data_IF_965240222057
#
_entry.id   IF_965240222057
#
_cell.length_a   1.000
_cell.length_b   1.000
_cell.length_c   1.000
_cell.angle_alpha   90.00
_cell.angle_beta   90.00
_cell.angle_gamma   90.00
#
_symmetry.space_group_name_H-M   'P 1'
#
loop_
_entity.id
_entity.type
_entity.pdbx_description
1 polymer ?
#
# COMPACT_ATOMS: atom_id res chain seq x y z
N UNK A 1 -7.16 -28.37 -16.35
CA UNK A 1 -7.22 -28.26 -14.97
C UNK A 1 -7.13 -26.89 -14.27
N UNK A 2 -7.99 -26.33 -14.01
CA UNK A 2 -7.72 -24.72 -13.42
C UNK A 2 -6.98 -25.07 -11.86
N UNK A 3 -5.92 -23.90 -12.18
CA UNK A 3 -5.07 -24.40 -10.71
C UNK A 3 -5.61 -22.24 -10.12
N UNK A 4 -5.42 -22.34 -9.31
CA UNK A 4 -4.94 -20.92 -8.03
C UNK A 4 -3.23 -21.04 -7.46
N UNK A 5 -2.88 -19.90 -8.33
CA UNK A 5 -1.59 -19.57 -7.70
C UNK A 5 -1.58 -18.11 -6.76
N UNK A 6 -1.06 -18.69 -5.35
CA UNK A 6 -1.11 -17.78 -4.18
C UNK A 6 0.45 -17.04 -4.46
N UNK A 7 0.34 -15.46 -4.65
CA UNK A 7 1.81 -14.77 -4.21
C UNK A 7 1.46 -14.24 -3.40
N UNK A 8 2.26 -14.35 -2.20
CA UNK A 8 2.55 -13.56 -0.81
C UNK A 8 3.56 -12.74 -0.80
N UNK A 9 3.54 -11.81 -0.65
CA UNK A 9 4.79 -11.07 -0.08
C UNK A 9 4.55 -10.57 1.26
N UNK A 10 6.04 -10.76 1.74
CA UNK A 10 5.97 -11.06 2.80
C UNK A 10 7.51 -10.03 4.02
N UNK A 11 7.23 -9.28 4.73
CA UNK A 11 8.14 -8.16 5.16
C UNK A 11 7.82 -7.95 6.80
N UNK A 12 8.44 -7.18 7.31
CA UNK A 12 8.20 -6.11 8.03
C UNK A 12 7.31 -4.86 7.26
N UNK A 13 6.19 -4.06 7.92
CA UNK A 13 5.53 -2.73 7.50
C UNK A 13 4.72 -2.53 8.67
N UNK A 14 3.41 -2.49 8.06
CA UNK A 14 2.29 -1.52 9.18
C UNK A 14 1.09 -1.07 8.95
N UNK A 15 0.39 -0.84 9.00
CA UNK A 15 -0.62 0.25 9.16
C UNK A 15 0.17 1.79 9.54
N UNK A 16 -0.36 3.04 8.01
CA UNK A 16 0.04 4.04 7.74
C UNK A 16 -1.07 4.52 7.66
N UNK A 17 -1.48 5.53 8.48
CA UNK A 17 -2.59 6.60 8.12
C UNK A 17 -2.09 8.14 8.52
N UNK A 18 -3.09 8.55 7.66
CA UNK A 18 -3.26 10.48 7.61
C UNK A 18 -4.06 10.36 7.51
N UNK A 19 -4.53 12.02 7.82
CA UNK A 19 -5.75 12.66 7.90
C UNK A 19 -5.70 14.25 8.26
N UNK A 20 -6.56 14.65 7.60
CA UNK A 20 -7.38 15.98 8.17
C UNK A 20 -8.29 15.84 9.64
N UNK A 21 -7.86 16.63 10.77
CA UNK A 21 -8.97 16.64 11.91
C UNK A 21 -9.26 17.84 11.39
N UNK A 22 -11.21 17.77 10.80
CA UNK A 22 -11.57 18.71 10.45
C UNK A 22 -12.69 18.84 11.77
N UNK A 23 -12.97 18.67 12.87
CA UNK A 23 -13.98 18.73 14.15
C UNK A 23 -13.35 19.36 15.46
N UNK A 24 -13.47 20.34 15.28
CA UNK A 24 -12.76 21.41 15.97
C UNK A 24 -12.89 21.21 17.46
N UNK A 25 -13.87 20.18 17.81
CA UNK A 25 -13.85 19.36 19.25
C UNK A 25 -12.94 18.66 19.30
N UNK A 26 -12.19 18.11 18.44
CA UNK A 26 -11.57 16.63 18.13
C UNK A 26 -10.33 17.47 18.38
N UNK A 27 -10.29 18.58 17.35
CA UNK A 27 -8.54 19.19 17.23
C UNK A 27 -8.39 19.97 18.85
N UNK A 28 -9.42 20.58 19.81
CA UNK A 28 -9.49 21.12 20.82
C UNK A 28 -8.55 20.00 21.93
N UNK A 29 -9.28 18.42 21.67
CA UNK A 29 -8.96 17.22 22.39
C UNK A 29 -7.17 16.94 22.35
N UNK A 30 -7.16 16.92 20.97
CA UNK A 30 -5.86 17.00 20.55
C UNK A 30 -4.55 18.33 20.93
N UNK A 31 -5.47 19.01 20.60
CA UNK A 31 -4.44 20.08 21.44
C UNK A 31 -3.92 20.21 22.66
N UNK A 32 -4.88 19.64 23.93
CA UNK A 32 -5.16 19.22 25.25
C UNK A 32 -4.01 18.16 25.31
N UNK A 33 -4.29 16.93 24.66
CA UNK A 33 -3.52 15.51 24.84
C UNK A 33 -1.94 16.46 24.55
N UNK A 34 -1.61 16.84 23.37
CA UNK A 34 -0.37 17.33 22.57
C UNK A 34 0.50 18.43 24.02
N UNK A 35 -0.65 19.24 24.48
CA UNK A 35 0.12 20.03 25.74
C UNK A 35 0.37 19.18 27.03
N UNK A 36 -0.60 18.12 27.27
CA UNK A 36 0.08 17.18 28.51
C UNK A 36 0.93 15.73 28.34
N UNK A 37 1.72 16.03 27.18
CA UNK A 37 2.54 14.77 26.47
C UNK A 37 2.12 13.78 26.67
N UNK A 38 0.33 13.40 25.91
CA UNK A 38 0.36 12.21 26.37
C UNK A 38 -0.81 11.54 25.00
N UNK A 39 -0.88 12.52 23.87
CA UNK A 39 -1.36 12.29 22.56
C UNK A 39 -0.35 11.04 22.03
N UNK A 40 -1.51 9.68 21.70
CA UNK A 40 -0.79 8.76 20.92
C UNK A 40 -2.27 8.39 19.93
N UNK A 41 -1.42 7.23 18.93
CA UNK A 41 -2.24 6.88 17.64
C UNK A 41 -3.57 6.12 18.08
N UNK A 42 -3.59 5.36 19.45
CA UNK A 42 -4.70 5.48 20.20
C UNK A 42 -5.09 5.48 21.71
N UNK A 43 -5.80 5.82 21.93
CA UNK A 43 -6.59 6.74 23.37
C UNK A 43 -7.45 7.40 23.55
N UNK A 44 -8.07 6.83 25.05
CA UNK A 44 -8.95 7.74 25.52
C UNK A 44 -8.91 9.50 25.59
N UNK A 45 -9.43 10.42 25.18
CA UNK A 45 -9.76 11.50 25.33
C UNK A 45 -10.19 12.16 26.54
N UNK A 46 -9.92 13.23 27.09
CA UNK A 46 -10.36 13.74 28.36
C UNK A 46 -12.00 14.10 28.61
N UNK A 47 -12.78 13.94 27.28
CA UNK A 47 -13.87 13.86 27.49
C UNK A 47 -14.74 12.50 27.22
N UNK A 48 -13.80 11.63 27.39
CA UNK A 48 -14.22 10.21 27.85
C UNK A 48 -14.48 9.46 26.26
N UNK A 49 -14.30 9.94 24.99
CA UNK A 49 -14.08 9.59 23.84
C UNK A 49 -12.75 8.92 23.25
N UNK A 50 -12.80 7.76 22.50
CA UNK A 50 -11.37 7.03 22.40
C UNK A 50 -11.36 7.49 20.82
N UNK A 51 -10.15 8.11 20.93
CA UNK A 51 -9.57 8.42 19.83
C UNK A 51 -8.60 7.49 19.00
N UNK A 52 -8.45 7.31 17.54
CA UNK A 52 -7.90 6.03 16.70
C UNK A 52 -7.89 6.85 15.55
N UNK A 53 -6.34 6.81 15.14
CA UNK A 53 -5.99 7.45 13.63
C UNK A 53 -6.79 7.34 12.51
N UNK A 54 -7.06 5.29 12.66
CA UNK A 54 -7.45 4.82 11.51
C UNK A 54 -8.97 5.34 11.10
N UNK A 55 -9.68 5.80 11.72
CA UNK A 55 -11.18 6.35 11.88
C UNK A 55 -10.92 7.79 11.17
N UNK A 56 -10.08 8.81 11.13
CA UNK A 56 -9.39 10.09 10.75
C UNK A 56 -8.72 9.79 9.35
N UNK A 57 -8.24 8.78 8.51
CA UNK A 57 -7.72 8.75 7.73
C UNK A 57 -8.75 8.97 6.36
N UNK A 58 -8.64 10.01 5.76
CA UNK A 58 -8.67 10.56 4.62
C UNK A 58 -7.83 11.22 3.78
N UNK A 59 -6.27 11.09 3.85
CA UNK A 59 -5.81 10.93 2.89
C UNK A 59 -4.79 9.88 2.60
N UNK A 60 -4.41 9.43 3.78
CA UNK A 60 -4.07 7.49 3.94
C UNK A 60 -5.20 6.68 4.66
N UNK A 61 -5.01 5.77 4.49
CA UNK A 61 -5.30 4.22 4.91
C UNK A 61 -4.76 2.90 4.51
N UNK A 62 -3.31 1.91 4.61
CA UNK A 62 -2.96 1.66 4.18
C UNK A 62 -2.55 0.44 5.18
N UNK A 63 -2.60 -0.92 5.79
CA UNK A 63 -1.68 -2.04 6.31
C UNK A 63 -1.27 -2.59 5.08
N UNK A 64 0.13 -3.00 5.07
CA UNK A 64 0.72 -3.54 3.60
C UNK A 64 2.21 -3.80 4.34
N UNK A 65 3.29 -4.39 3.76
CA UNK A 65 4.12 -4.86 4.28
C UNK A 65 4.81 -3.58 3.19
N UNK A 66 6.60 -3.54 3.50
CA UNK A 66 7.57 -2.69 2.63
C UNK A 66 8.02 -3.65 1.55
N UNK A 67 8.03 -3.35 0.87
CA UNK A 67 8.47 -3.92 -0.36
C UNK A 67 10.26 -4.30 -0.74
N UNK A 68 10.52 -3.10 0.34
CA UNK A 68 12.08 -3.49 0.41
C UNK A 68 12.85 -4.66 1.34
N UNK A 69 14.03 -5.40 0.62
CA UNK A 69 14.11 -6.80 1.34
C UNK A 69 12.85 -7.85 1.55
N UNK A 70 11.83 -7.71 0.80
CA UNK A 70 10.74 -8.46 0.95
C UNK A 70 10.86 -10.04 0.35
N UNK A 71 10.11 -11.00 1.02
CA UNK A 71 10.10 -12.35 0.11
C UNK A 71 9.00 -12.71 -0.63
N UNK A 72 9.10 -13.25 -1.38
CA UNK A 72 7.85 -13.82 -2.12
C UNK A 72 7.81 -15.09 -2.32
N UNK A 73 7.10 -15.68 -1.29
CA UNK A 73 6.38 -17.23 -1.24
C UNK A 73 5.64 -17.59 -2.61
N UNK A 74 5.39 -18.32 -3.04
CA UNK A 74 4.56 -19.05 -4.42
C UNK A 74 4.15 -19.96 -3.93
N UNK A 75 2.99 -20.10 -3.74
CA UNK A 75 1.67 -21.26 -3.51
C UNK A 75 0.68 -22.34 -4.40
N UNK A 76 0.54 -23.30 -5.16
CA UNK A 76 -0.36 -23.72 -5.83
C UNK A 76 -1.57 -24.53 -5.27
N UNK A 77 -3.08 -24.24 -5.65
CA UNK A 77 -4.20 -25.11 -5.19
C UNK A 77 -5.11 -25.70 -6.38
N UNK A 78 -5.31 -26.91 -6.02
CA UNK A 78 -5.79 -27.23 -7.25
C UNK A 78 -7.82 -27.18 -6.38
N UNK A 79 -8.18 -26.48 -5.43
CA UNK A 79 -8.87 -26.21 -4.88
C UNK A 79 -9.55 -25.12 -5.26
N UNK A 80 -10.13 -24.62 -6.64
CA UNK A 80 -10.48 -23.37 -7.44
C UNK A 80 -12.57 -22.88 -7.09
N UNK A 81 -12.34 -24.32 -6.31
CA UNK A 81 -14.46 -23.83 -6.34
C UNK A 81 -14.40 -24.22 -4.66
N UNK A 82 -13.54 -23.44 -4.28
CA UNK A 82 -13.79 -23.06 -2.95
C UNK A 82 -14.27 -21.75 -2.41
N UNK A 83 -15.17 -21.58 -1.95
CA UNK A 83 -16.42 -19.81 -1.75
C UNK A 83 -14.81 -19.53 -0.68
N UNK A 84 -14.17 -19.39 -0.13
CA UNK A 84 -12.89 -18.74 0.94
C UNK A 84 -11.79 -19.41 0.93
N UNK A 85 -11.05 -18.73 0.56
CA UNK A 85 -9.58 -18.85 0.69
C UNK A 85 -8.93 -19.44 1.59
N UNK A 86 -9.31 -19.28 3.23
CA UNK A 86 -8.69 -20.03 4.20
C UNK A 86 -9.45 -22.08 4.06
N UNK A 87 -10.18 -22.12 3.08
CA UNK A 87 -10.29 -23.56 2.74
C UNK A 87 -9.78 -24.07 1.93
N UNK A 88 -9.15 -23.23 1.50
CA UNK A 88 -8.15 -23.92 -0.21
C UNK A 88 -6.98 -24.67 0.65
N UNK A 89 -6.59 -25.59 0.26
CA UNK A 89 -4.93 -26.23 0.38
C UNK A 89 -4.09 -25.85 -0.27
N UNK A 90 -3.31 -24.89 0.35
CA UNK A 90 -1.82 -24.23 -0.53
C UNK A 90 -0.61 -25.38 -0.56
N UNK A 91 -0.15 -25.83 -1.25
CA UNK A 91 1.20 -26.60 -1.37
C UNK A 91 1.92 -25.52 -2.05
N UNK A 92 2.75 -25.09 -0.86
CA UNK A 92 4.43 -24.06 -0.98
C UNK A 92 5.04 -25.16 -2.14
N UNK A 93 5.17 -23.75 -3.44
CA UNK A 93 6.15 -24.06 -4.73
C UNK A 93 7.57 -23.79 -4.50
N UNK A 94 7.59 -22.49 -3.95
CA UNK A 94 8.73 -21.73 -3.45
C UNK A 94 9.34 -20.77 -2.90
N UNK A 95 10.49 -20.01 -2.31
CA UNK A 95 10.30 -18.30 -1.59
C UNK A 95 11.49 -18.46 -2.48
N UNK A 96 11.27 -16.73 -2.26
CA UNK A 96 12.06 -16.13 -2.80
C UNK A 96 12.80 -14.44 -2.56
N UNK A 97 14.18 -14.01 -2.69
CA UNK A 97 13.62 -12.36 -2.32
C UNK A 97 13.53 -11.94 -3.01
N UNK A 98 13.00 -10.54 -3.15
CA UNK A 98 12.30 -9.47 -4.06
C UNK A 98 13.36 -9.16 -5.10
N UNK A 99 15.21 -8.88 -4.59
CA UNK A 99 15.93 -8.59 -5.27
C UNK A 99 16.69 -9.32 -6.35
N UNK A 100 15.98 -11.01 -5.90
CA UNK A 100 16.15 -12.24 -6.51
C UNK A 100 15.51 -12.76 -7.69
N UNK A 101 14.14 -11.99 -7.45
CA UNK A 101 13.02 -12.94 -8.52
C UNK A 101 12.71 -11.38 -10.07
N UNK A 102 11.72 -11.92 -10.73
CA UNK A 102 12.05 -11.56 -12.00
C UNK A 102 10.61 -10.22 -11.65
N UNK A 103 10.15 -10.09 -10.59
CA UNK A 103 9.01 -9.45 -10.03
C UNK A 103 9.44 -8.12 -10.32
N UNK A 104 8.43 -7.07 -11.06
CA UNK A 104 9.18 -5.87 -11.57
C UNK A 104 8.41 -4.98 -10.56
N UNK A 105 9.19 -3.82 -9.78
CA UNK A 105 9.00 -3.16 -8.84
C UNK A 105 8.61 -1.50 -9.21
N UNK A 106 7.89 -0.75 -8.65
CA UNK A 106 7.80 0.83 -9.14
C UNK A 106 6.94 1.35 -8.15
N UNK A 107 7.59 2.23 -8.00
CA UNK A 107 6.44 3.82 -7.48
C UNK A 107 4.81 3.99 -7.87
N UNK A 108 4.08 3.77 -7.17
CA UNK A 108 2.64 4.22 -8.10
C UNK A 108 2.18 5.32 -7.19
N UNK A 109 2.32 5.64 -6.01
CA UNK A 109 2.14 6.91 -5.55
C UNK A 109 3.01 8.22 -4.44
N UNK A 110 3.23 9.15 -4.56
CA UNK A 110 3.40 9.82 -3.15
C UNK A 110 2.22 10.11 -2.84
N UNK A 111 2.20 9.78 -1.06
CA UNK A 111 0.91 10.70 -0.27
C UNK A 111 1.15 12.12 -0.03
N UNK A 112 0.67 13.19 -0.61
CA UNK A 112 1.02 14.71 -0.12
C UNK A 112 -0.70 14.88 -0.23
N UNK A 113 -0.66 15.80 1.28
CA UNK A 113 -2.16 16.27 1.61
C UNK A 113 -2.04 17.52 0.85
N UNK A 114 -1.23 18.06 0.33
CA UNK A 114 -0.99 19.48 -0.52
C UNK A 114 -2.36 20.18 -1.32
N UNK A 115 -2.90 18.93 -1.91
CA UNK A 115 -3.62 18.66 -2.92
C UNK A 115 -5.09 19.34 -2.36
N UNK A 116 -5.33 18.93 -1.16
CA UNK A 116 -6.74 19.12 -0.53
C UNK A 116 -6.74 20.37 0.16
N UNK A 117 -5.76 20.87 0.93
CA UNK A 117 -5.58 21.98 1.81
C UNK A 117 -6.51 23.52 2.05
N UNK A 118 -7.05 23.81 0.43
CA UNK A 118 -7.86 24.55 0.63
C UNK A 118 -9.47 24.32 0.80
N UNK A 119 -9.94 22.95 1.28
CA UNK A 119 -11.22 22.60 1.51
C UNK A 119 -11.19 22.81 3.04
N UNK A 120 -10.26 23.54 3.70
CA UNK A 120 -10.28 23.32 5.13
C UNK A 120 -10.13 24.58 5.73
N UNK A 121 -10.72 24.75 7.43
CA UNK A 121 -10.28 26.06 8.06
C UNK A 121 -8.91 26.09 8.61
N UNK A 122 -8.74 26.99 8.33
CA UNK A 122 -6.79 27.91 9.28
C UNK A 122 -6.70 26.77 10.51
N UNK A 123 -7.36 26.25 11.10
CA UNK A 123 -7.08 25.35 12.70
C UNK A 123 -7.37 24.22 12.43
N UNK A 124 -7.40 23.61 11.17
CA UNK A 124 -7.30 22.49 10.77
C UNK A 124 -6.07 21.53 10.78
N UNK A 125 -5.94 20.42 11.68
CA UNK A 125 -4.76 19.44 12.07
C UNK A 125 -4.06 18.43 10.94
N UNK A 126 -3.39 18.30 10.61
CA UNK A 126 -3.14 17.21 10.35
C UNK A 126 -2.70 16.12 10.62
N UNK A 127 -2.87 14.61 10.52
CA UNK A 127 -2.29 13.66 11.52
C UNK A 127 -1.49 12.80 10.55
N UNK A 128 -0.43 12.38 11.11
CA UNK A 128 0.50 11.08 10.06
C UNK A 128 1.01 10.40 11.37
N UNK A 129 0.21 9.28 10.82
CA UNK A 129 0.45 7.46 12.64
C UNK A 129 1.20 6.67 11.30
N UNK A 130 2.08 6.05 12.04
CA UNK A 130 2.69 4.76 11.59
C UNK A 130 2.75 3.86 12.84
N UNK A 131 1.91 2.34 12.63
CA UNK A 131 1.95 1.35 13.77
C UNK A 131 2.94 0.15 12.83
N UNK A 132 4.28 0.22 13.16
CA UNK A 132 5.15 -1.17 12.48
C UNK A 132 4.76 -2.23 12.82
N UNK A 133 4.49 -3.64 12.24
CA UNK A 133 4.10 -4.57 12.57
C UNK A 133 5.34 -5.37 11.71
N UNK A 134 5.94 -6.59 12.26
CA UNK A 134 6.61 -8.25 11.62
C UNK A 134 5.67 -8.89 11.50
N UNK A 135 6.34 -9.50 10.07
CA UNK A 135 5.68 -10.78 9.14
C UNK A 135 4.15 -10.10 8.55
N UNK A 136 4.36 -9.35 7.86
CA UNK A 136 2.85 -8.53 7.51
C UNK A 136 3.18 -9.79 6.05
N UNK A 137 2.41 -10.49 5.81
CA UNK A 137 1.38 -11.45 4.99
C UNK A 137 1.21 -10.65 3.46
N UNK A 138 0.61 -10.22 3.03
CA UNK A 138 -0.27 -9.82 1.43
C UNK A 138 -0.41 -11.11 0.93
N UNK A 139 -1.18 -11.95 0.70
CA UNK A 139 -1.27 -13.21 -0.10
C UNK A 139 -2.34 -12.57 -1.09
N UNK A 140 -1.73 -12.54 -2.17
CA UNK A 140 -2.42 -12.19 -3.70
C UNK A 140 -2.78 -13.62 -4.91
N UNK A 141 -4.10 -13.80 -4.64
CA UNK A 141 -4.46 -15.20 -5.30
C UNK A 141 -4.63 -14.98 -6.58
N UNK A 142 -4.57 -15.66 -7.62
CA UNK A 142 -4.16 -15.26 -9.16
C UNK A 142 -4.96 -16.64 -9.85
N UNK A 143 -5.94 -16.36 -10.19
CA UNK A 143 -7.13 -17.47 -10.91
C UNK A 143 -6.56 -17.79 -12.35
N UNK A 144 -6.18 -18.93 -12.59
CA UNK A 144 -5.37 -19.24 -13.77
C UNK A 144 -6.70 -20.18 -14.83
N UNK A 145 -6.98 -19.67 -15.79
CA UNK A 145 -7.82 -20.84 -16.84
C UNK A 145 -6.52 -21.35 -17.46
N UNK A 146 -7.13 -22.57 -17.92
CA UNK A 146 -6.42 -23.66 -18.58
C UNK A 146 -5.82 -23.09 -20.54
N UNK A 147 -4.17 -23.40 -20.06
CA UNK A 147 -3.88 -23.19 -21.16
C UNK A 147 -2.68 -21.69 -20.97
N UNK A 148 -2.90 -20.79 -20.28
CA UNK A 148 -2.11 -19.93 -19.74
C UNK A 148 -0.81 -20.28 -18.75
N UNK A 149 0.56 -20.18 -18.81
CA UNK A 149 1.40 -20.01 -17.92
C UNK A 149 1.82 -19.24 -16.57
N UNK A 150 1.57 -19.45 -16.01
CA UNK A 150 1.52 -18.44 -14.47
C UNK A 150 3.60 -17.91 -15.01
N UNK A 151 3.93 -17.08 -14.83
CA UNK A 151 5.16 -16.32 -15.18
C UNK A 151 5.26 -15.15 -14.00
N UNK A 152 6.10 -14.96 -13.20
CA UNK A 152 6.49 -14.27 -11.99
C UNK A 152 6.65 -13.01 -12.27
N UNK A 153 7.30 -13.26 -13.93
CA UNK A 153 7.84 -11.67 -14.82
C UNK A 153 6.53 -10.92 -14.60
N UNK A 154 5.52 -11.62 -14.91
CA UNK A 154 4.42 -10.43 -15.22
C UNK A 154 3.63 -9.94 -14.28
N UNK A 155 4.15 -10.14 -12.92
CA UNK A 155 3.62 -9.47 -11.91
C UNK A 155 4.38 -8.00 -11.30
N UNK A 156 3.58 -7.00 -11.00
CA UNK A 156 4.41 -5.82 -11.07
C UNK A 156 3.54 -5.45 -9.75
N UNK A 157 4.92 -5.19 -8.63
CA UNK A 157 4.27 -4.33 -7.27
C UNK A 157 4.32 -2.96 -7.29
N UNK A 158 3.00 -2.49 -7.48
CA UNK A 158 3.32 -0.89 -7.11
C UNK A 158 3.33 -0.07 -5.76
N UNK A 159 4.49 0.42 -5.21
CA UNK A 159 4.63 0.77 -3.66
C UNK A 159 4.42 2.27 -3.40
N UNK A 160 3.59 2.67 -2.62
CA UNK A 160 3.56 4.33 -2.06
C UNK A 160 5.01 4.66 -1.57
N UNK A 161 5.57 5.75 -2.07
CA UNK A 161 6.47 5.95 -1.47
C UNK A 161 6.37 6.70 0.07
N UNK A 162 6.80 6.70 1.09
CA UNK A 162 6.39 7.40 2.29
C UNK A 162 7.17 8.84 2.73
N UNK A 163 8.29 9.03 1.84
CA UNK A 163 9.51 9.31 2.40
C UNK A 163 9.18 10.75 2.77
N UNK A 164 8.45 11.44 1.93
CA UNK A 164 8.08 12.74 2.25
C UNK A 164 6.84 13.14 3.38
N UNK A 165 5.99 11.87 4.02
CA UNK A 165 5.37 11.91 4.24
C UNK A 165 5.26 11.54 6.17
N UNK A 166 6.13 10.40 6.19
CA UNK A 166 5.51 9.86 7.55
C UNK A 166 6.85 8.94 7.81
N UNK A 167 7.68 8.13 6.69
CA UNK A 167 8.55 7.03 7.11
C UNK A 167 9.52 6.27 5.73
N UNK A 168 10.85 6.62 5.82
CA UNK A 168 11.39 5.60 4.62
C UNK A 168 10.96 5.03 3.56
N UNK A 169 9.84 4.22 4.30
CA UNK A 169 9.48 2.80 3.81
C UNK A 169 8.77 2.93 2.07
N UNK A 170 8.97 2.32 1.67
CA UNK A 170 8.29 1.44 0.41
C UNK A 170 7.14 0.97 0.41
N UNK A 171 5.84 1.26 0.80
CA UNK A 171 4.66 -0.32 1.32
C UNK A 171 3.96 -0.22 -0.08
N UNK A 172 3.56 -1.82 0.14
CA UNK A 172 2.89 -2.27 -1.36
C UNK A 172 1.56 -1.32 -1.28
N UNK A 173 1.00 -0.96 -2.46
CA UNK A 173 0.28 -0.41 -2.66
C UNK A 173 -0.99 -1.33 -3.68
N UNK A 174 -0.30 -1.34 -4.77
CA UNK A 174 -1.09 -2.30 -5.81
C UNK A 174 -0.06 -3.62 -6.21
N UNK A 175 -0.77 -4.79 -6.29
CA UNK A 175 0.14 -5.86 -6.62
C UNK A 175 -0.97 -6.45 -8.07
N UNK A 176 -0.18 -6.10 -9.31
CA UNK A 176 -0.71 -6.29 -10.43
C UNK A 176 -0.32 -7.76 -11.16
N UNK A 177 -0.91 -8.15 -12.06
CA UNK A 177 -0.63 -9.31 -12.97
C UNK A 177 -1.15 -8.97 -13.94
N UNK A 178 -0.18 -8.76 -15.08
CA UNK A 178 -0.07 -7.88 -16.25
C UNK A 178 0.79 -8.85 -17.32
N UNK A 179 -0.32 -9.99 -18.00
CA UNK A 179 0.37 -10.62 -19.31
C UNK A 179 1.38 -9.87 -20.26
N UNK A 180 2.27 -10.25 -20.47
CA UNK A 180 3.20 -10.05 -21.70
C UNK A 180 2.71 -9.24 -22.96
N UNK A 181 0.93 -10.08 -23.50
CA UNK A 181 1.17 -9.40 -24.54
C UNK A 181 -0.14 -7.75 -24.42
N UNK A 182 -0.17 -8.14 -22.54
CA UNK A 182 -1.17 -6.80 -22.82
C UNK A 182 0.15 -5.31 -22.41
N UNK A 183 1.09 -5.90 -21.82
CA UNK A 183 2.22 -5.08 -21.30
C UNK A 183 3.00 -4.26 -22.45
N UNK A 184 2.61 -5.13 -23.65
CA UNK A 184 3.67 -4.68 -24.84
C UNK A 184 2.27 -3.37 -25.66
N UNK A 185 1.14 -3.52 -25.32
CA UNK A 185 -0.30 -2.44 -25.80
C UNK A 185 0.06 -1.39 -24.75
N UNK A 186 -0.06 -0.94 -23.44
CA UNK A 186 0.38 -0.47 -22.95
C UNK A 186 1.48 0.56 -23.02
N UNK A 187 2.70 -0.23 -22.86
CA UNK A 187 4.23 0.33 -23.60
C UNK A 187 3.37 1.00 -24.64
N UNK A 188 3.07 0.69 -26.30
CA UNK A 188 2.50 1.68 -27.51
C UNK A 188 2.03 2.33 -26.76
N UNK A 189 0.65 2.42 -26.20
CA UNK A 189 -0.08 3.66 -25.64
C UNK A 189 0.68 4.87 -25.20
N UNK A 190 1.36 4.48 -24.57
CA UNK A 190 2.02 5.05 -23.44
C UNK A 190 3.33 5.86 -24.10
N UNK A 191 4.09 5.43 -25.21
CA UNK A 191 5.24 5.46 -25.82
C UNK A 191 4.87 6.65 -27.22
N UNK A 192 3.79 6.34 -27.76
CA UNK A 192 3.24 6.27 -29.26
C UNK A 192 4.41 6.26 -30.06
N UNK A 193 4.83 7.25 -31.17
CA UNK A 193 5.79 6.93 -32.36
C UNK A 193 7.42 6.56 -31.54
N UNK A 194 7.71 6.82 -30.36
CA UNK A 194 8.56 6.23 -29.57
C UNK A 194 8.53 5.26 -29.07
N UNK A 195 7.63 4.31 -29.33
CA UNK A 195 7.57 2.74 -29.40
C UNK A 195 8.35 2.29 -29.67
N UNK A 196 9.69 1.26 -29.03
CA UNK A 196 10.28 0.39 -29.66
C UNK A 196 9.75 -1.14 -29.04
N UNK A 197 10.22 -2.48 -30.00
CA UNK A 197 9.77 -3.65 -29.45
C UNK A 197 10.52 -4.34 -28.46
N UNK A 198 12.06 -3.91 -27.79
CA UNK A 198 12.72 -3.86 -26.67
C UNK A 198 12.43 -2.95 -25.36
N UNK A 199 11.06 -2.13 -25.15
CA UNK A 199 10.69 -1.57 -24.34
C UNK A 199 9.95 -2.34 -23.35
N UNK A 200 10.66 -2.31 -21.80
CA UNK A 200 9.75 -3.55 -21.00
C UNK A 200 9.01 -2.36 -20.49
N UNK A 201 7.58 -2.78 -20.08
CA UNK A 201 6.44 -1.81 -19.27
C UNK A 201 6.99 -1.46 -18.10
N UNK A 202 7.62 -2.50 -17.36
CA UNK A 202 8.52 -2.13 -16.02
C UNK A 202 9.10 -0.65 -16.25
N UNK A 203 9.82 -0.45 -16.65
CA UNK A 203 10.49 0.97 -16.79
C UNK A 203 9.91 2.45 -17.38
N UNK A 204 8.41 2.36 -17.59
CA UNK A 204 7.64 2.97 -17.80
C UNK A 204 6.49 3.08 -16.58
N UNK A 205 6.27 1.66 -15.44
CA UNK A 205 5.36 1.95 -14.55
C UNK A 205 5.20 3.23 -14.11
N UNK A 206 6.23 3.57 -13.31
CA UNK A 206 6.46 5.11 -12.62
C UNK A 206 5.04 6.14 -13.12
N UNK A 207 6.36 6.30 -14.70
CA UNK A 207 5.98 8.00 -15.48
C UNK A 207 4.16 7.18 -16.02
N UNK A 208 3.74 6.71 -16.18
CA UNK A 208 2.06 5.95 -16.65
C UNK A 208 1.86 6.43 -15.20
N UNK A 209 1.61 6.58 -13.97
CA UNK A 209 1.10 6.76 -12.80
C UNK A 209 0.92 7.92 -12.92
N UNK A 210 2.03 8.56 -13.16
CA UNK A 210 2.53 10.58 -12.93
C UNK A 210 2.02 11.13 -14.47
N UNK A 211 2.55 10.89 -15.13
CA UNK A 211 2.07 11.34 -16.48
C UNK A 211 1.39 11.39 -17.38
N UNK A 212 0.97 10.10 -17.51
CA UNK A 212 -0.55 9.06 -17.64
C UNK A 212 -1.62 8.69 -16.84
N UNK A 213 -2.21 9.34 -16.11
CA UNK A 213 -3.12 8.61 -14.97
C UNK A 213 -4.35 8.22 -15.69
N UNK A 214 -4.80 8.62 -16.63
CA UNK A 214 -5.72 7.61 -17.08
C UNK A 214 -5.48 6.33 -17.76
N UNK A 215 -4.52 6.15 -18.04
CA UNK A 215 -3.72 5.04 -18.60
C UNK A 215 -3.38 4.12 -17.15
N UNK A 216 -2.37 4.64 -16.26
CA UNK A 216 -2.31 4.21 -14.88
C UNK A 216 -3.71 3.55 -14.33
N UNK A 217 -4.94 3.95 -14.30
CA UNK A 217 -6.30 3.51 -13.65
C UNK A 217 -6.24 2.25 -14.54
N UNK A 218 -6.56 2.66 -16.19
CA UNK A 218 -6.81 1.54 -16.83
C UNK A 218 -6.73 0.23 -16.72
N UNK A 219 -4.86 0.14 -16.41
CA UNK A 219 -3.97 -0.95 -15.63
C UNK A 219 -4.39 -1.43 -14.75
N UNK A 220 -4.65 -0.51 -13.71
CA UNK A 220 -5.21 -0.66 -12.38
C UNK A 220 -6.20 -1.59 -12.11
N UNK A 221 -7.32 -1.26 -13.01
CA UNK A 221 -8.43 -1.15 -12.99
C UNK A 221 -8.83 -2.79 -13.58
N UNK A 222 -8.15 -3.29 -14.69
CA UNK A 222 -8.09 -4.55 -15.67
C UNK A 222 -6.91 -5.45 -14.70
N UNK A 223 -5.97 -5.40 -14.25
CA UNK A 223 -5.28 -6.16 -13.53
C UNK A 223 -4.93 -6.20 -12.28
N UNK A 224 -5.45 -5.29 -11.50
CA UNK A 224 -5.22 -5.09 -9.76
C UNK A 224 -5.94 -6.44 -9.40
N UNK A 225 -5.35 -7.43 -8.39
CA UNK A 225 -4.89 -8.83 -7.65
C UNK A 225 -5.61 -8.42 -6.57
N UNK A 226 -7.01 -8.01 -5.84
CA UNK A 226 -6.95 -7.84 -4.87
C UNK A 226 -6.57 -9.11 -3.53
N UNK A 227 -5.74 -8.35 -2.30
CA UNK A 227 -5.23 -9.29 -1.95
C UNK A 227 -6.22 -10.19 -0.78
N UNK A 228 -5.91 -11.49 -0.52
CA UNK A 228 -6.92 -11.64 0.86
C UNK A 228 -6.59 -11.32 2.07
N UNK A 229 -7.26 -11.83 3.28
CA UNK A 229 -6.87 -11.28 4.88
C UNK A 229 -5.04 -10.73 4.80
N UNK A 230 -5.07 -8.98 4.75
CA UNK A 230 -3.69 -8.93 5.34
C UNK A 230 -3.09 -8.74 6.72
N UNK A 231 -2.40 -9.87 7.48
CA UNK A 231 -2.15 -10.27 8.66
C UNK A 231 -0.90 -10.69 9.27
N UNK A 232 -0.70 -10.00 10.05
CA UNK A 232 1.02 -9.78 10.08
C UNK A 232 1.44 -10.84 12.08
N UNK A 233 1.97 -10.68 12.76
CA UNK A 233 2.45 -11.01 14.08
C UNK A 233 1.13 -10.95 15.05
N UNK A 234 0.44 -10.16 14.82
CA UNK A 234 -0.56 -9.39 15.90
C UNK A 234 -0.04 -8.31 17.01
N UNK A 235 1.37 -7.63 16.79
CA UNK A 235 1.34 -7.00 17.82
C UNK A 235 2.37 -5.64 17.20
N UNK A 236 2.40 -4.57 17.45
CA UNK A 236 2.81 -3.62 17.08
C UNK A 236 4.09 -3.43 17.80
N UNK A 237 5.62 -3.27 16.93
CA UNK A 237 6.63 -3.33 17.36
C UNK A 237 6.78 -1.97 17.73
N UNK A 238 6.40 -0.91 17.36
CA UNK A 238 6.32 0.16 17.72
C UNK A 238 5.41 0.95 17.14
N UNK A 239 4.75 2.55 17.52
CA UNK A 239 3.76 3.49 17.04
C UNK A 239 4.71 4.58 16.82
N UNK A 240 4.30 5.40 15.83
CA UNK A 240 4.70 6.61 15.74
C UNK A 240 3.53 8.13 15.15
N UNK A 241 3.43 9.16 15.73
CA UNK A 241 2.47 10.23 14.93
C UNK A 241 3.07 11.50 15.21
N UNK A 242 2.67 11.98 14.08
CA UNK A 242 2.90 13.28 14.34
C UNK A 242 1.79 14.57 13.61
N UNK A 243 1.58 15.68 14.42
CA UNK A 243 0.54 16.67 13.81
C UNK A 243 1.21 17.90 13.62
N UNK A 244 0.53 18.52 12.61
CA UNK A 244 1.00 19.68 11.72
C UNK A 244 -0.35 20.36 11.78
N UNK A 245 -0.37 22.00 11.29
CA UNK A 245 -1.11 22.30 11.18
C UNK A 245 -1.44 22.44 9.45
N UNK A 246 -1.75 23.36 8.98
CA UNK A 246 -1.63 23.30 7.13
C UNK A 246 -0.81 23.75 6.80
N UNK A 247 -0.10 24.57 7.16
CA UNK A 247 1.02 25.01 6.62
C UNK A 247 2.15 24.47 7.14
N UNK A 248 2.11 23.09 7.24
CA UNK A 248 3.36 22.00 7.75
C UNK A 248 3.84 22.59 9.18
N UNK A 249 3.79 23.36 9.84
CA UNK A 249 4.10 23.75 10.97
C UNK A 249 3.84 22.12 12.14
N UNK A 250 4.94 21.68 12.87
CA UNK A 250 4.72 21.14 13.36
C UNK A 250 4.23 21.38 15.07
N UNK A 251 3.59 20.83 15.20
CA UNK A 251 2.88 20.44 16.64
C UNK A 251 2.98 19.65 17.51
N UNK A 252 3.39 18.46 17.17
CA UNK A 252 3.83 17.40 18.06
C UNK A 252 4.74 16.46 17.23
N UNK A 253 5.70 15.43 17.54
CA UNK A 253 5.77 14.23 17.63
C UNK A 253 6.52 13.78 18.11
N UNK A 254 5.77 12.17 18.39
CA UNK A 254 6.40 10.91 18.68
C UNK A 254 6.30 9.95 18.30
N UNK A 255 7.34 8.23 19.15
CA UNK A 255 7.99 7.72 18.69
C UNK A 255 8.49 7.46 17.77
N UNK A 256 9.12 5.95 17.84
CA UNK A 256 10.08 5.74 16.83
C UNK A 256 9.89 4.50 15.28
#
# INVERSE_FOLDING_TARGET
MKKLIRVTIVNTGGAFSAGFIDDADLANQIKTAIAKDSLNCSMELDNGEYFETYNHANILDIKAPSISGASIIIEESNDVDEQYDFERKYKYVSELGIDESPVNTFTSSIPEASHKITDYADDTLIFYSRKVEKRIHYPAPIERHDGDEFELANVYLGSMNMEKTISPDQILQDFLYIPKAEAADYCKEFLGDRYDDNCALSDHMSAIYIEAPDLGKKIREKHLVYPGDIEGKGEWDSEYIRITTLEDEDLFEDGV
#
